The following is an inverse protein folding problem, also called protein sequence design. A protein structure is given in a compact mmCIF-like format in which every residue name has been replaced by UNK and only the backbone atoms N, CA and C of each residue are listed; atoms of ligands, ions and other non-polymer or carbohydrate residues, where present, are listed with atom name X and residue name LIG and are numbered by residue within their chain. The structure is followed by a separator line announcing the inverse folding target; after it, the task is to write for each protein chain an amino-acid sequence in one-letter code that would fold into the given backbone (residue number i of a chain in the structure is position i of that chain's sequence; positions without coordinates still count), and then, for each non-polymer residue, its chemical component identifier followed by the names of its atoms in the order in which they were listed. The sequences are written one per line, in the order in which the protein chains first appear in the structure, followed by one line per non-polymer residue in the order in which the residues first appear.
data_IF_673326732939
#
_entry.id   IF_673326732939
#
_cell.length_a   1.000
_cell.length_b   1.000
_cell.length_c   1.000
_cell.angle_alpha   90.00
_cell.angle_beta   90.00
_cell.angle_gamma   90.00
#
_symmetry.space_group_name_H-M   'P 1'
#
loop_
_entity.id
_entity.type
_entity.pdbx_description
1 polymer ?
#
# COMPACT_ATOMS: atom_id res chain seq x y z
N UNK A 1 18.41 14.02 3.72
CA UNK A 1 18.31 13.19 4.05
C UNK A 1 16.43 12.69 3.54
N UNK A 2 17.08 11.44 2.45
CA UNK A 2 15.99 10.76 2.38
C UNK A 2 15.31 9.80 3.12
N UNK A 3 13.46 10.08 3.80
CA UNK A 3 13.19 9.21 4.63
C UNK A 3 13.24 7.88 4.34
N UNK A 4 13.97 6.73 5.01
CA UNK A 4 13.58 5.24 4.93
C UNK A 4 12.48 5.01 6.35
N UNK A 5 11.23 5.27 5.18
CA UNK A 5 9.91 5.09 6.12
C UNK A 5 9.40 3.82 5.20
N UNK A 6 10.14 2.92 5.23
CA UNK A 6 10.07 1.72 4.85
C UNK A 6 10.45 0.55 5.74
N UNK A 7 9.44 -0.39 6.36
CA UNK A 7 9.63 -0.91 6.99
C UNK A 7 9.72 -2.25 7.13
N UNK A 8 8.46 -2.18 6.19
CA UNK A 8 8.07 -3.84 5.52
C UNK A 8 6.99 -4.18 4.18
N UNK A 9 6.20 -2.82 4.13
CA UNK A 9 5.82 -3.40 2.80
C UNK A 9 6.53 -3.60 1.64
N UNK A 10 7.24 -2.58 1.64
CA UNK A 10 8.78 -2.90 0.11
C UNK A 10 9.63 -3.95 1.13
N UNK A 11 9.86 -4.35 1.75
CA UNK A 11 10.56 -4.90 2.76
C UNK A 11 10.09 -6.74 2.39
N UNK A 12 8.72 -6.92 2.46
CA UNK A 12 8.23 -8.20 2.16
C UNK A 12 8.62 -9.22 1.06
N UNK A 13 9.21 -10.15 1.99
CA UNK A 13 9.65 -11.42 0.89
C UNK A 13 8.33 -12.43 0.81
N UNK A 14 7.55 -12.15 1.49
CA UNK A 14 6.03 -13.46 1.18
C UNK A 14 4.92 -11.83 1.52
N UNK A 15 3.68 -13.20 0.96
CA UNK A 15 2.46 -12.54 1.40
C UNK A 15 2.49 -12.72 2.19
N UNK A 16 2.45 -13.46 3.68
CA UNK A 16 2.38 -13.51 5.08
C UNK A 16 2.62 -12.13 5.40
N UNK A 17 4.13 -12.00 4.91
CA UNK A 17 4.38 -10.54 5.56
C UNK A 17 3.87 -9.57 5.14
N UNK A 18 3.67 -9.48 3.72
CA UNK A 18 2.79 -8.18 2.83
C UNK A 18 1.22 -8.06 4.03
N UNK A 19 1.11 -9.23 3.95
CA UNK A 19 -0.78 -8.94 4.30
C UNK A 19 -0.90 -8.18 5.57
N UNK A 20 -0.37 -8.40 6.80
CA UNK A 20 -0.46 -7.24 7.95
C UNK A 20 -0.84 -5.88 7.54
N UNK A 21 0.00 -5.32 6.28
CA UNK A 21 0.68 -4.08 5.94
C UNK A 21 -1.07 -3.67 5.00
N UNK A 22 -1.15 -4.33 4.28
CA UNK A 22 -2.15 -4.49 3.38
C UNK A 22 -3.55 -4.36 4.22
N UNK A 23 -4.19 -5.14 4.90
CA UNK A 23 -4.82 -5.49 5.80
C UNK A 23 -5.24 -3.62 7.12
N UNK A 24 -4.09 -2.85 7.00
CA UNK A 24 -4.11 -1.86 8.10
C UNK A 24 -4.85 -0.76 7.26
N UNK A 25 -5.99 -0.28 7.92
CA UNK A 25 -7.01 0.26 7.73
C UNK A 25 -6.60 2.09 6.83
N UNK A 26 -5.24 2.48 7.19
CA UNK A 26 -4.94 3.20 7.16
C UNK A 26 -4.36 3.54 5.58
N UNK A 27 -4.01 1.94 5.13
CA UNK A 27 -3.33 1.53 3.72
C UNK A 27 -4.39 1.91 2.68
N UNK A 28 -5.92 1.22 3.32
CA UNK A 28 -7.01 1.32 2.32
C UNK A 28 -7.32 2.10 2.10
N UNK A 29 -7.73 3.62 3.40
CA UNK A 29 -8.05 5.17 3.16
C UNK A 29 -6.60 5.72 1.79
N UNK A 30 -5.56 5.59 2.50
CA UNK A 30 -4.87 5.72 0.67
C UNK A 30 -4.89 5.12 -0.11
N UNK A 31 -4.69 4.18 -0.29
CA UNK A 31 -5.38 3.50 -1.63
C UNK A 31 -6.66 3.79 -2.54
N UNK A 32 -8.12 3.97 -1.62
CA UNK A 32 -8.76 4.93 -2.16
C UNK A 32 -8.44 6.01 -2.45
N UNK A 33 -8.05 6.73 -1.46
CA UNK A 33 -7.78 8.57 -1.82
C UNK A 33 -7.14 8.37 -2.72
N UNK A 34 -6.24 7.82 -3.49
CA UNK A 34 -5.28 7.83 -4.65
C UNK A 34 -6.46 7.57 -5.74
N UNK A 35 -7.25 6.52 -5.45
CA UNK A 35 -8.25 5.75 -7.01
C UNK A 35 -9.25 7.07 -7.05
N UNK A 36 -9.92 7.89 -5.81
CA UNK A 36 -10.87 9.08 -5.91
C UNK A 36 -10.29 10.19 -6.33
N UNK A 37 -8.65 10.11 -6.62
CA UNK A 37 -7.63 11.67 -7.05
C UNK A 37 -7.64 12.64 -5.78
N UNK A 38 -8.08 12.20 -4.69
CA UNK A 38 -7.88 12.94 -3.78
C UNK A 38 -5.99 13.37 -4.04
N UNK A 39 -6.18 15.29 -3.52
CA UNK A 39 -4.66 15.51 -3.24
C UNK A 39 -3.85 14.67 -2.01
N UNK A 40 -2.73 14.98 -1.60
CA UNK A 40 -1.83 14.29 -0.88
C UNK A 40 -2.14 15.61 0.38
N UNK A 41 -2.81 14.78 1.57
CA UNK A 41 -2.75 16.50 2.63
C UNK A 41 -1.63 16.07 3.73
N UNK A 42 -0.52 16.86 3.27
CA UNK A 42 0.63 16.26 4.52
C UNK A 42 0.55 16.81 5.96
N UNK A 43 -0.41 18.15 5.97
CA UNK A 43 -1.04 18.53 7.49
C UNK A 43 -1.76 17.73 8.32
N UNK A 44 -2.83 16.75 7.32
CA UNK A 44 -3.75 16.02 7.83
C UNK A 44 -2.94 14.96 8.39
N UNK A 45 -1.61 14.35 7.55
CA UNK A 45 -0.62 13.60 8.14
C UNK A 45 -0.32 13.48 9.74
N UNK A 46 0.16 14.99 9.74
CA UNK A 46 0.88 15.42 11.04
C UNK A 46 0.43 15.21 12.60
N UNK A 47 -1.31 14.32 12.32
CA UNK A 47 -2.28 14.70 13.33
C UNK A 47 -1.74 12.88 13.79
N UNK A 48 -1.59 12.18 12.89
CA UNK A 48 -1.53 10.79 12.87
C UNK A 48 -0.25 10.28 13.62
N UNK A 49 -0.34 9.04 14.07
CA UNK A 49 0.87 8.30 14.21
C UNK A 49 1.77 7.89 13.33
N UNK A 50 2.74 7.90 13.63
CA UNK A 50 4.07 7.52 12.73
C UNK A 50 3.86 6.05 11.70
N UNK A 51 2.94 5.58 12.95
CA UNK A 51 2.71 3.85 11.86
C UNK A 51 1.91 4.09 10.49
N UNK A 52 0.10 4.60 10.96
CA UNK A 52 -0.57 4.90 10.30
C UNK A 52 -0.38 6.04 9.09
N UNK A 53 0.49 7.18 9.52
CA UNK A 53 0.82 7.58 7.94
C UNK A 53 1.45 7.24 7.25
N UNK A 54 2.72 6.31 7.37
CA UNK A 54 3.12 5.11 6.84
C UNK A 54 2.21 4.29 6.03
N UNK A 55 1.34 3.95 6.59
CA UNK A 55 0.36 2.99 6.37
C UNK A 55 -0.08 3.78 4.76
N UNK A 56 -1.04 4.61 4.87
CA UNK A 56 -1.67 5.53 4.74
C UNK A 56 -0.29 5.98 2.98
N UNK A 57 0.41 6.55 3.19
CA UNK A 57 1.57 6.45 2.09
C UNK A 57 1.46 5.13 1.34
N UNK A 58 1.88 3.79 1.79
CA UNK A 58 2.04 2.93 1.12
C UNK A 58 0.60 2.27 0.33
N UNK A 59 -0.40 2.16 0.64
CA UNK A 59 -1.93 2.29 -0.03
C UNK A 59 -1.87 3.25 -1.10
N UNK A 60 -0.98 4.86 -1.01
CA UNK A 60 -1.57 5.83 -1.80
C UNK A 60 -0.33 4.99 -3.59
N UNK A 61 1.04 4.88 -2.87
CA UNK A 61 2.08 3.96 -3.84
C UNK A 61 1.83 3.48 -4.20
N UNK A 62 1.03 1.77 -3.99
CA UNK A 62 0.75 0.69 -4.19
C UNK A 62 -0.85 0.97 -5.15
N UNK A 63 -1.33 1.67 -5.13
CA UNK A 63 -2.27 2.36 -6.05
C UNK A 63 -2.12 2.80 -7.42
N UNK A 64 -0.94 4.57 -7.26
CA UNK A 64 -0.20 4.60 -8.02
C UNK A 64 0.04 3.64 -8.90
N UNK A 65 1.20 2.96 -7.93
CA UNK A 65 1.59 1.53 -9.03
C UNK A 65 0.43 0.84 -9.99
N UNK A 66 -0.49 0.20 -9.78
CA UNK A 66 -1.32 -0.40 -10.24
C UNK A 66 -2.66 0.14 -11.42
N UNK A 67 -2.45 2.06 -11.06
CA UNK A 67 -2.88 2.56 -12.15
C UNK A 67 -1.30 2.56 -13.60
N UNK A 68 -0.02 2.96 -13.28
CA UNK A 68 0.67 2.89 -14.49
C UNK A 68 1.10 1.34 -14.50
N UNK A 69 0.72 0.20 -14.15
CA UNK A 69 0.52 -1.05 -14.42
C UNK A 69 -0.92 -1.34 -15.58
N UNK A 70 -1.36 -0.31 -15.52
CA UNK A 70 -2.79 -0.63 -16.24
C UNK A 70 -3.95 -1.07 -15.23
N UNK A 71 -3.68 -1.90 -14.27
CA UNK A 71 -4.49 -2.86 -13.09
C UNK A 71 -5.42 -2.26 -12.77
N UNK A 72 -6.36 -2.49 -13.37
CA UNK A 72 -8.24 -1.80 -12.80
C UNK A 72 -8.02 -2.52 -11.35
N UNK A 73 -8.06 -1.77 -10.31
CA UNK A 73 -8.44 -2.86 -8.93
C UNK A 73 -9.83 -1.92 -8.61
N UNK A 74 -10.91 -2.59 -8.33
CA UNK A 74 -11.93 -2.36 -7.05
C UNK A 74 -11.93 -2.70 -5.99
N UNK A 75 -11.74 -2.40 -5.28
CA UNK A 75 -11.37 -2.49 -3.53
C UNK A 75 -12.67 -1.74 -2.87
N UNK A 76 -13.67 -2.19 -2.25
CA UNK A 76 -14.53 -1.26 -1.97
C UNK A 76 -14.69 -1.67 -0.28
N UNK A 77 -14.23 -3.00 -0.15
CA UNK A 77 -14.32 -3.62 0.89
C UNK A 77 -12.70 -3.48 1.78
N UNK A 78 -12.53 -2.93 2.91
CA UNK A 78 -10.92 -3.21 3.60
C UNK A 78 -10.78 -4.76 3.65
N UNK A 79 -11.14 -4.77 4.25
CA UNK A 79 -11.62 -6.63 4.56
C UNK A 79 -11.53 -7.57 3.98
N UNK A 80 -11.49 -7.12 2.39
CA UNK A 80 -11.81 -8.18 1.31
C UNK A 80 -10.82 -7.85 0.23
N UNK A 81 -9.57 -8.58 0.10
CA UNK A 81 -8.08 -7.66 -0.22
C UNK A 81 -8.57 -8.39 -1.69
N UNK A 82 -8.73 -7.69 -3.50
CA UNK A 82 -8.83 -8.33 -4.15
C UNK A 82 -7.72 -8.88 -4.66
N UNK A 83 -8.20 -10.30 -5.12
CA UNK A 83 -7.07 -11.54 -6.15
C UNK A 83 -6.20 -10.96 -6.65
N UNK A 84 -6.73 -9.86 -7.64
CA UNK A 84 -5.28 -9.28 -8.37
C UNK A 84 -4.57 -8.20 -7.81
N UNK A 85 -4.30 -7.50 -6.65
CA UNK A 85 -3.72 -6.88 -5.83
C UNK A 85 -2.63 -7.60 -4.87
N UNK A 86 -3.62 -9.42 -4.23
CA UNK A 86 -3.09 -10.28 -3.46
C UNK A 86 -1.79 -11.03 -4.33
N UNK A 87 -2.02 -11.01 -5.84
CA UNK A 87 -0.81 -11.35 -6.79
C UNK A 87 0.11 -10.45 -7.54
N UNK A 88 -0.41 -9.45 -7.32
CA UNK A 88 0.45 -8.31 -7.35
C UNK A 88 1.53 -8.61 -6.71
N UNK A 89 1.05 -8.00 -4.95
CA UNK A 89 2.06 -7.85 -4.09
C UNK A 89 3.14 -9.26 -3.78
N UNK A 90 2.45 -10.18 -3.96
CA UNK A 90 2.70 -11.58 -4.14
C UNK A 90 4.03 -11.80 -4.74
N UNK A 91 3.83 -11.23 -6.26
CA UNK A 91 4.70 -11.23 -7.38
C UNK A 91 6.50 -10.46 -7.01
N UNK A 92 5.59 -9.28 -6.49
CA UNK A 92 7.01 -8.48 -6.07
C UNK A 92 7.52 -9.24 -4.93
N UNK A 93 7.09 -9.45 -3.46
CA UNK A 93 7.68 -10.32 -2.45
C UNK A 93 8.42 -11.64 -2.83
N UNK A 94 8.12 -12.16 -4.18
CA UNK A 94 8.64 -13.60 -4.89
C UNK A 94 10.00 -12.64 -5.34
N UNK A 95 9.66 -12.13 -6.23
CA UNK A 95 11.25 -11.00 -6.82
C UNK A 95 12.27 -10.44 -6.31
N UNK A 96 11.72 -10.14 -4.99
CA UNK A 96 12.70 -9.85 -4.31
C UNK A 96 13.55 -10.75 -2.98
N UNK A 97 12.49 -12.29 -2.96
CA UNK A 97 13.05 -13.23 -2.32
C UNK A 97 14.22 -14.12 -3.37
N UNK A 98 14.40 -14.11 -4.31
CA UNK A 98 15.00 -14.04 -5.46
C UNK A 98 16.15 -13.82 -5.12
N UNK A 99 17.51 -14.96 -5.10
CA UNK A 99 18.47 -14.57 -4.38
C UNK A 99 19.86 -13.64 -5.46
#
# INVERSE_FOLDING_TARGET
MSGMSNNRFYGARSWREAKPVVLHPRFFDGFRDFLDGRPFDYRGLDGWPLLDQHRYENGRELAAECRAAGIAVRWSDRTRIPRGLRDLVSGRARRRAAP
#
